data_IF_205571470232
#
_entry.id   IF_205571470232
#
_cell.length_a   1.000
_cell.length_b   1.000
_cell.length_c   1.000
_cell.angle_alpha   90.00
_cell.angle_beta   90.00
_cell.angle_gamma   90.00
#
_symmetry.space_group_name_H-M   'P 1'
#
loop_
_entity.id
_entity.type
_entity.pdbx_description
1 polymer ?
#
# COMPACT_ATOMS: atom_id res chain seq x y z
N UNK A 1 -5.30 3.72 -20.05
CA UNK A 1 -4.08 4.79 -19.11
C UNK A 1 -4.64 5.11 -17.86
N UNK A 2 -4.01 5.16 -16.54
CA UNK A 2 -4.41 5.62 -15.56
C UNK A 2 -5.05 6.62 -15.41
N UNK A 3 -6.05 7.26 -15.46
CA UNK A 3 -6.96 8.68 -15.73
C UNK A 3 -7.29 8.97 -14.23
N UNK A 4 -8.47 9.78 -13.87
CA UNK A 4 -8.51 10.55 -12.65
C UNK A 4 -9.24 9.63 -12.15
N UNK A 5 -10.72 9.01 -13.20
CA UNK A 5 -11.56 8.17 -12.28
C UNK A 5 -11.10 6.74 -12.17
N UNK A 6 -10.39 6.33 -13.01
CA UNK A 6 -9.40 5.30 -12.21
C UNK A 6 -8.89 5.81 -10.73
N UNK A 7 -8.21 6.66 -10.63
CA UNK A 7 -7.36 6.97 -9.57
C UNK A 7 -8.46 7.13 -8.56
N UNK A 8 -9.90 7.44 -8.71
CA UNK A 8 -10.51 7.68 -7.48
C UNK A 8 -11.01 6.67 -6.86
N UNK A 9 -11.46 5.58 -7.59
CA UNK A 9 -11.81 4.02 -7.78
C UNK A 9 -11.14 3.63 -6.47
N UNK A 10 -9.52 3.70 -7.47
CA UNK A 10 -8.59 2.77 -6.82
C UNK A 10 -8.67 3.53 -5.21
N UNK A 11 -8.29 4.70 -5.11
CA UNK A 11 -8.53 5.59 -3.70
C UNK A 11 -9.36 5.20 -2.43
N UNK A 12 -10.63 5.08 -3.18
CA UNK A 12 -11.71 4.09 -2.16
C UNK A 12 -11.55 2.79 -1.62
N UNK A 13 -11.02 2.22 -2.56
CA UNK A 13 -11.16 0.40 -2.31
C UNK A 13 -9.76 0.50 -1.75
N UNK A 14 -8.46 1.37 -1.84
CA UNK A 14 -7.80 1.01 -1.14
C UNK A 14 -7.99 1.78 0.37
N UNK A 15 -8.70 2.81 0.57
CA UNK A 15 -9.05 3.38 2.06
C UNK A 15 -10.02 2.65 2.41
N UNK A 16 -10.93 1.85 1.77
CA UNK A 16 -12.07 0.65 2.81
C UNK A 16 -11.12 -0.83 3.08
N UNK A 17 -10.38 -1.11 2.34
CA UNK A 17 -9.38 -2.00 2.38
C UNK A 17 -8.46 -2.24 3.65
N UNK A 18 -7.88 -0.76 3.43
CA UNK A 18 -6.87 -0.39 4.79
C UNK A 18 -7.75 -0.34 6.33
N UNK A 19 -9.47 0.44 6.32
CA UNK A 19 -9.66 0.73 7.28
C UNK A 19 -10.30 -0.61 7.77
N UNK A 20 -10.68 -1.87 6.90
CA UNK A 20 -11.12 -2.89 7.82
C UNK A 20 -9.99 -3.52 8.30
N UNK A 21 -9.06 -3.37 8.27
CA UNK A 21 -7.38 -3.57 8.74
C UNK A 21 -6.97 -2.72 10.07
N UNK A 22 -8.00 -1.93 10.18
CA UNK A 22 -7.34 -0.65 11.34
C UNK A 22 -5.82 -0.68 10.79
N UNK A 23 -5.47 -0.05 9.60
CA UNK A 23 -4.21 0.39 9.01
C UNK A 23 -4.44 2.08 8.25
N UNK A 24 -5.75 2.23 8.14
CA UNK A 24 -5.75 3.45 7.69
C UNK A 24 -5.46 4.43 8.49
N UNK A 25 -5.56 4.77 9.48
CA UNK A 25 -5.37 5.43 10.82
C UNK A 25 -3.68 5.78 11.07
N UNK A 26 -2.95 4.27 10.79
CA UNK A 26 -1.57 4.13 10.83
C UNK A 26 -0.89 4.81 9.84
N UNK A 27 -1.41 4.80 8.20
CA UNK A 27 -0.94 4.99 7.13
C UNK A 27 -0.97 6.52 7.00
N UNK A 28 -2.36 6.82 7.41
CA UNK A 28 -2.26 9.14 7.77
C UNK A 28 -1.98 9.67 8.71
N UNK A 29 -1.62 9.05 9.73
CA UNK A 29 -0.99 9.81 10.60
C UNK A 29 0.58 9.29 10.63
N UNK A 30 1.13 8.51 9.54
CA UNK A 30 1.78 7.97 10.09
C UNK A 30 3.44 8.46 10.86
N UNK A 31 2.63 8.08 12.55
CA UNK A 31 3.48 8.67 13.77
C UNK A 31 4.58 7.85 13.44
N UNK A 32 5.75 8.44 14.77
CA UNK A 32 6.57 8.20 14.52
C UNK A 32 6.61 6.82 16.03
N UNK A 33 6.86 6.10 15.85
CA UNK A 33 7.46 4.87 17.48
C UNK A 33 8.48 5.35 18.02
N UNK A 34 8.15 6.02 19.13
CA UNK A 34 9.02 6.54 20.11
C UNK A 34 9.24 5.39 20.54
N UNK A 35 10.91 5.08 20.85
CA UNK A 35 11.90 4.19 21.54
C UNK A 35 11.15 3.95 22.90
N UNK A 36 11.11 2.94 23.66
CA UNK A 36 10.49 2.30 24.95
C UNK A 36 11.64 2.97 25.90
N UNK A 37 11.21 3.31 27.19
CA UNK A 37 12.12 3.48 28.45
C UNK A 37 13.14 2.52 28.96
N UNK A 38 13.92 3.15 29.28
CA UNK A 38 14.92 2.05 29.81
C UNK A 38 14.04 0.96 30.76
N UNK A 39 13.39 1.54 31.68
CA UNK A 39 12.23 0.47 32.63
C UNK A 39 10.72 0.24 32.19
N UNK A 40 10.06 0.62 31.07
CA UNK A 40 9.02 0.06 30.71
C UNK A 40 8.23 -0.59 31.54
N UNK A 41 6.51 -0.43 31.62
CA UNK A 41 5.32 -1.52 32.65
C UNK A 41 5.73 -2.72 31.36
N UNK A 42 4.95 -3.32 31.74
CA UNK A 42 4.04 -4.28 30.75
C UNK A 42 3.49 -3.57 29.82
N UNK A 43 2.60 -2.97 30.04
CA UNK A 43 1.39 -2.31 29.04
C UNK A 43 2.18 -1.47 28.20
N UNK A 44 2.94 -0.23 28.46
CA UNK A 44 4.04 0.08 27.82
C UNK A 44 4.86 -0.83 26.57
N UNK A 45 5.15 -2.02 26.68
CA UNK A 45 6.27 -3.04 26.08
C UNK A 45 4.75 -3.80 25.03
N UNK A 46 3.82 -3.90 25.76
CA UNK A 46 2.40 -4.33 24.85
C UNK A 46 2.25 -3.25 23.83
N UNK A 47 1.84 -2.07 24.27
CA UNK A 47 1.55 -1.17 23.78
C UNK A 47 2.45 -0.45 22.23
N UNK A 48 3.75 -0.66 22.82
CA UNK A 48 4.85 0.03 21.53
C UNK A 48 5.02 -2.06 20.32
N UNK A 49 4.52 -2.49 20.65
CA UNK A 49 5.13 -4.19 20.07
C UNK A 49 3.93 -3.98 19.27
N UNK A 50 2.50 -4.14 19.76
CA UNK A 50 1.17 -3.27 18.60
C UNK A 50 1.90 -2.34 17.83
N UNK A 51 1.96 -0.86 18.44
CA UNK A 51 1.98 -0.34 17.14
C UNK A 51 3.07 -0.33 16.14
N UNK A 52 4.44 -0.78 16.29
CA UNK A 52 5.37 -1.32 15.92
C UNK A 52 4.95 -2.30 14.70
N UNK A 53 4.23 -3.49 15.33
CA UNK A 53 3.82 -4.15 14.41
C UNK A 53 2.45 -3.76 13.36
N UNK A 54 1.65 -2.87 13.80
CA UNK A 54 0.46 -1.95 12.48
C UNK A 54 1.43 -1.76 11.82
N UNK A 55 2.64 -0.54 12.15
CA UNK A 55 3.22 0.10 11.01
C UNK A 55 4.05 -0.58 10.17
N UNK A 56 4.21 -1.34 10.61
CA UNK A 56 5.13 -2.69 9.66
C UNK A 56 4.00 -3.46 8.75
N UNK A 57 3.04 -3.72 8.93
CA UNK A 57 2.15 -4.51 8.44
C UNK A 57 1.01 -3.39 7.26
N UNK A 58 0.97 -2.18 7.85
CA UNK A 58 0.54 -1.16 6.98
C UNK A 58 1.81 -0.93 5.29
N UNK A 59 2.52 -0.65 5.92
CA UNK A 59 4.09 -0.64 4.83
C UNK A 59 4.09 -1.65 4.22
N UNK A 60 3.49 -3.30 4.95
CA UNK A 60 3.23 -4.28 3.39
C UNK A 60 2.61 -4.34 3.20
N UNK A 61 1.58 -3.99 3.39
CA UNK A 61 0.12 -3.72 2.50
C UNK A 61 0.39 -2.80 1.40
N UNK A 62 0.75 -2.01 1.71
CA UNK A 62 0.46 -0.75 0.85
C UNK A 62 1.64 -0.80 -0.29
N UNK A 63 3.16 -1.45 0.27
CA UNK A 63 3.85 -2.07 -1.08
C UNK A 63 3.59 -3.45 -1.93
N UNK A 64 2.73 -3.91 -1.44
CA UNK A 64 2.12 -4.88 -2.36
C UNK A 64 1.04 -4.84 -3.33
N UNK A 65 0.13 -3.81 -2.94
CA UNK A 65 -0.64 -3.01 -3.50
C UNK A 65 -0.21 -2.56 -4.96
N UNK A 66 1.04 -1.50 -4.01
CA UNK A 66 1.43 -0.22 -4.99
C UNK A 66 2.22 -1.67 -6.15
N UNK A 67 3.00 -3.07 -5.90
CA UNK A 67 3.55 -4.00 -6.75
C UNK A 67 2.54 -4.31 -7.56
N UNK A 68 1.03 -4.83 -7.36
CA UNK A 68 0.17 -5.31 -8.35
C UNK A 68 -0.08 -4.48 -8.97
N UNK A 69 -0.36 -2.61 -9.00
CA UNK A 69 -0.77 -1.36 -9.80
C UNK A 69 0.54 -1.95 -10.68
N UNK A 70 1.54 -1.32 -10.19
CA UNK A 70 2.85 -1.74 -11.38
C UNK A 70 3.19 -2.59 -12.59
N UNK A 71 2.89 -4.15 -11.65
CA UNK A 71 2.29 -5.06 -12.91
C UNK A 71 1.43 -5.24 -13.76
N UNK A 72 0.07 -4.56 -13.62
CA UNK A 72 -0.58 -4.39 -14.43
C UNK A 72 -0.18 -3.39 -15.21
N UNK A 73 0.20 -2.05 -15.02
CA UNK A 73 0.48 -1.29 -16.03
C UNK A 73 1.69 -1.47 -16.96
N UNK A 74 2.79 -2.39 -16.34
CA UNK A 74 3.56 -2.90 -17.38
C UNK A 74 3.08 -3.49 -17.99
N UNK A 75 2.30 -5.14 -17.72
CA UNK A 75 1.90 -5.79 -18.49
C UNK A 75 0.65 -5.01 -19.73
N UNK A 76 0.23 -4.07 -19.38
CA UNK A 76 -0.82 -3.37 -20.53
C UNK A 76 0.34 -2.83 -21.26
N UNK A 77 1.17 -2.28 -20.84
CA UNK A 77 2.57 -1.59 -21.64
C UNK A 77 2.58 -2.17 -22.95
N UNK A 78 3.36 -3.66 -22.08
CA UNK A 78 3.88 -4.59 -22.95
C UNK A 78 2.69 -5.49 -24.06
N UNK A 79 1.69 -5.34 -23.63
CA UNK A 79 0.85 -6.09 -24.50
C UNK A 79 0.57 -4.74 -25.97
N UNK A 80 0.42 -3.50 -25.24
CA UNK A 80 -0.11 -2.41 -26.54
C UNK A 80 0.97 -2.57 -27.55
N UNK A 81 2.47 -2.66 -27.08
CA UNK A 81 3.38 -2.81 -27.87
C UNK A 81 3.63 -3.93 -28.81
N UNK A 82 3.28 -4.92 -28.27
CA UNK A 82 3.26 -5.80 -29.38
C UNK A 82 2.26 -5.91 -30.24
N UNK A 83 0.82 -5.73 -29.78
CA UNK A 83 0.12 -5.05 -30.81
C UNK A 83 0.49 -3.99 -31.83
N UNK A 84 0.98 -3.08 -31.66
CA UNK A 84 1.35 -1.89 -32.30
C UNK A 84 2.86 -2.37 -33.02
N UNK A 85 3.43 -3.56 -32.77
CA UNK A 85 4.59 -4.48 -33.31
C UNK A 85 4.16 -5.24 -34.38
N UNK A 86 2.82 -6.24 -33.95
CA UNK A 86 2.34 -7.01 -34.98
C UNK A 86 1.29 -6.88 -36.18
N UNK A 87 0.65 -5.43 -35.71
CA UNK A 87 0.08 -4.14 -36.49
C UNK A 87 0.52 -3.41 -37.59
N UNK A 88 2.66 -3.25 -37.39
CA UNK A 88 3.06 -2.96 -38.27
C UNK A 88 3.63 -3.62 -39.36
N UNK A 89 3.40 -5.34 -38.78
CA UNK A 89 3.98 -6.41 -39.84
C UNK A 89 3.01 -6.80 -41.09
N UNK A 90 1.75 -6.61 -40.55
CA UNK A 90 1.05 -6.16 -41.83
C UNK A 90 0.99 -4.68 -42.81
#
# INVERSE_FOLDING_TARGET
>A
MFDEESYEIWMVKMKSYLDTLDLWDVVEKDYQVSPLLQNPTSMQTIYYKKRKTMKAKAKSCLFSILQINFTQIMILKYQRKYELFEGRIC
#
